data_IF_076902054547
#
_entry.id   IF_076902054547
#
_cell.length_a   1.000
_cell.length_b   1.000
_cell.length_c   1.000
_cell.angle_alpha   90.00
_cell.angle_beta   90.00
_cell.angle_gamma   90.00
#
_symmetry.space_group_name_H-M   'P 1'
#
loop_
_entity.id
_entity.type
_entity.pdbx_description
1 polymer ?
#
# COMPACT_ATOMS: atom_id res chain seq x y z
N UNK A 1 23.60 -46.89 15.02
CA UNK A 1 21.88 -46.24 14.71
C UNK A 1 21.26 -45.52 15.52
N UNK A 2 20.79 -45.79 16.33
CA UNK A 2 19.97 -45.50 17.30
C UNK A 2 19.63 -43.50 17.73
N UNK A 3 21.16 -43.05 17.61
CA UNK A 3 21.76 -41.58 17.60
C UNK A 3 21.40 -40.82 16.46
N UNK A 4 21.45 -41.54 15.20
CA UNK A 4 21.46 -40.42 13.93
C UNK A 4 19.16 -40.82 13.55
N UNK A 5 18.69 -41.02 14.16
CA UNK A 5 16.77 -40.99 14.03
C UNK A 5 16.91 -39.78 14.66
N UNK A 6 17.29 -39.67 15.46
CA UNK A 6 16.62 -38.40 16.25
C UNK A 6 16.92 -37.13 16.03
N UNK A 7 17.95 -37.12 15.73
CA UNK A 7 18.75 -36.17 14.66
C UNK A 7 18.11 -35.31 13.41
N UNK A 8 17.33 -36.40 12.40
CA UNK A 8 16.56 -36.56 11.72
C UNK A 8 15.47 -36.13 11.96
N UNK A 9 14.74 -35.78 13.67
CA UNK A 9 13.53 -35.23 13.95
C UNK A 9 13.25 -34.09 14.69
N UNK A 10 14.49 -33.29 14.67
CA UNK A 10 14.77 -32.25 15.06
C UNK A 10 14.51 -31.26 14.31
N UNK A 11 15.61 -31.77 12.57
CA UNK A 11 15.41 -30.61 11.66
C UNK A 11 14.34 -30.47 11.17
N UNK A 12 12.84 -31.50 11.18
CA UNK A 12 11.70 -31.38 10.13
C UNK A 12 10.75 -30.12 11.19
N UNK A 13 10.86 -29.53 12.22
CA UNK A 13 10.06 -28.74 12.83
C UNK A 13 10.55 -27.46 12.54
N UNK A 14 11.22 -26.83 11.88
CA UNK A 14 12.08 -25.43 11.73
C UNK A 14 10.72 -24.50 9.97
N UNK A 15 10.54 -25.51 9.36
CA UNK A 15 9.88 -24.91 8.00
C UNK A 15 8.18 -24.59 8.46
N UNK A 16 8.02 -23.80 9.42
CA UNK A 16 6.50 -23.38 9.34
C UNK A 16 6.57 -22.19 8.29
N UNK A 17 5.61 -22.64 7.21
CA UNK A 17 5.16 -21.42 6.05
C UNK A 17 5.03 -20.30 7.43
N UNK A 18 5.41 -19.28 7.21
CA UNK A 18 5.70 -17.72 7.35
C UNK A 18 4.16 -17.52 6.39
N UNK A 19 3.37 -17.67 7.42
CA UNK A 19 1.67 -17.06 5.83
C UNK A 19 2.12 -15.77 6.30
N UNK A 20 2.96 -15.13 5.20
CA UNK A 20 2.77 -14.06 4.81
C UNK A 20 0.91 -13.78 4.65
N UNK A 21 0.88 -12.83 5.69
CA UNK A 21 -0.93 -12.03 5.46
C UNK A 21 -0.35 -10.95 4.66
N UNK A 22 -1.09 -12.24 3.18
CA UNK A 22 -1.24 -11.32 1.86
C UNK A 22 -2.03 -10.30 2.56
N UNK A 23 -1.94 -9.29 3.06
CA UNK A 23 -2.97 -7.94 3.37
C UNK A 23 -3.33 -7.58 1.72
N UNK A 24 -4.89 -8.25 1.40
CA UNK A 24 -5.21 -8.44 0.42
C UNK A 24 -5.87 -7.08 0.55
N UNK A 25 -5.25 -6.17 -0.13
CA UNK A 25 -6.34 -4.89 -0.71
C UNK A 25 -7.29 -5.19 -1.82
N UNK A 26 -7.11 -6.03 -2.16
CA UNK A 26 -8.22 -6.49 -3.23
C UNK A 26 -9.43 -5.74 -2.67
N UNK A 27 -10.29 -5.94 -1.30
CA UNK A 27 -11.49 -5.57 -1.02
C UNK A 27 -11.87 -4.48 -0.93
N UNK A 28 -10.75 -3.44 -0.68
CA UNK A 28 -10.39 -1.97 -0.45
C UNK A 28 -10.59 -1.19 -2.13
N UNK A 29 -9.88 -2.10 -2.91
CA UNK A 29 -9.57 -1.44 -4.33
C UNK A 29 -11.24 -1.54 -5.18
N UNK A 30 -11.21 -3.16 -5.20
CA UNK A 30 -12.90 -3.24 -5.58
C UNK A 30 -13.49 -2.14 -4.99
N UNK A 31 -14.12 -1.49 -4.06
CA UNK A 31 -15.19 -0.59 -3.51
C UNK A 31 -14.58 0.64 -3.89
N UNK A 32 -13.46 0.85 -4.15
CA UNK A 32 -12.76 1.90 -4.88
C UNK A 32 -13.15 2.42 -5.94
N UNK A 33 -12.88 1.59 -6.98
CA UNK A 33 -13.09 1.58 -8.53
C UNK A 33 -15.07 1.54 -8.37
N UNK A 34 -15.74 0.80 -7.18
CA UNK A 34 -17.14 0.96 -7.57
C UNK A 34 -17.94 2.92 -7.47
N UNK A 35 -17.03 2.99 -6.51
CA UNK A 35 -17.22 4.56 -6.06
C UNK A 35 -16.76 5.25 -7.19
N UNK A 36 -15.90 4.95 -7.99
CA UNK A 36 -15.51 5.66 -9.20
C UNK A 36 -16.21 5.50 -10.35
N UNK A 37 -17.12 4.08 -10.89
CA UNK A 37 -17.95 4.06 -11.68
C UNK A 37 -19.20 4.70 -11.52
N UNK A 38 -19.78 4.50 -9.99
CA UNK A 38 -20.77 5.60 -9.57
C UNK A 38 -20.85 6.79 -9.07
N UNK A 39 -19.51 7.73 -10.24
CA UNK A 39 -19.04 9.03 -10.58
C UNK A 39 -19.34 9.45 -8.87
N UNK A 40 -18.85 8.70 -7.78
CA UNK A 40 -18.60 9.15 -6.12
C UNK A 40 -17.29 9.19 -5.63
N UNK A 41 -16.74 10.28 -6.07
CA UNK A 41 -14.86 10.52 -6.12
C UNK A 41 -14.49 10.81 -4.73
N UNK A 42 -15.05 11.30 -3.74
CA UNK A 42 -15.52 11.57 -2.65
C UNK A 42 -15.44 10.40 -1.43
N UNK A 43 -16.39 9.81 -1.88
CA UNK A 43 -16.10 8.02 -1.07
C UNK A 43 -14.92 7.57 -1.61
N UNK A 44 -14.70 7.16 -2.74
CA UNK A 44 -13.55 6.82 -3.33
C UNK A 44 -12.50 7.43 -2.63
N UNK A 45 -12.26 8.28 -2.35
CA UNK A 45 -10.93 9.04 -1.90
C UNK A 45 -10.92 8.81 -0.38
N UNK A 46 -12.13 8.66 0.56
CA UNK A 46 -12.32 8.60 1.49
C UNK A 46 -11.30 6.97 2.13
N UNK A 47 -11.51 5.80 1.17
CA UNK A 47 -10.94 4.60 1.08
C UNK A 47 -9.72 4.75 0.54
N UNK A 48 -9.19 5.02 -0.25
CA UNK A 48 -7.45 5.32 -0.77
C UNK A 48 -7.29 5.94 0.38
N UNK A 49 -7.44 7.16 1.40
CA UNK A 49 -6.56 7.39 2.18
C UNK A 49 -6.52 6.06 3.39
N UNK A 50 -7.81 5.13 3.65
CA UNK A 50 -7.45 4.00 4.42
C UNK A 50 -6.20 2.97 3.89
N UNK A 51 -6.94 2.74 2.40
CA UNK A 51 -5.81 2.17 2.17
C UNK A 51 -4.15 2.49 2.20
N UNK A 52 -3.94 4.05 2.25
CA UNK A 52 -2.70 4.84 2.23
C UNK A 52 -2.20 4.30 3.88
N UNK A 53 -2.77 4.54 4.70
CA UNK A 53 -3.06 4.76 6.10
C UNK A 53 -2.18 3.11 6.42
N UNK A 54 -3.12 1.83 6.09
CA UNK A 54 -2.70 0.59 6.02
C UNK A 54 -1.66 0.22 5.44
N UNK A 55 -1.10 0.84 4.43
CA UNK A 55 -0.01 0.80 3.54
C UNK A 55 1.12 0.97 4.73
N UNK A 56 0.92 2.20 4.89
CA UNK A 56 1.88 2.80 5.81
C UNK A 56 2.23 1.80 7.29
N UNK A 57 1.25 1.52 8.07
CA UNK A 57 1.18 0.73 9.14
C UNK A 57 1.73 -0.78 8.72
N UNK A 58 1.63 -1.43 7.28
CA UNK A 58 2.14 -2.60 7.36
C UNK A 58 3.45 -2.74 6.15
N UNK A 59 3.93 -1.42 6.16
CA UNK A 59 5.22 -1.26 5.15
C UNK A 59 5.02 -1.49 4.05
N UNK A 60 3.99 -1.45 3.15
CA UNK A 60 3.52 -2.14 2.21
C UNK A 60 4.23 -0.98 0.91
N UNK A 61 5.48 -0.88 0.59
CA UNK A 61 5.45 0.28 -0.17
C UNK A 61 5.03 0.36 -1.50
N UNK A 62 4.57 -0.80 -2.43
CA UNK A 62 3.41 -0.92 -3.43
C UNK A 62 1.95 -0.45 -3.22
N UNK A 63 1.51 -0.63 -2.00
CA UNK A 63 0.39 -0.10 -1.83
C UNK A 63 0.29 1.50 -1.92
N UNK A 64 1.20 2.09 -0.51
CA UNK A 64 1.66 3.21 -0.55
C UNK A 64 1.85 4.12 -1.59
N UNK A 65 2.55 3.49 -2.93
CA UNK A 65 2.61 4.48 -3.42
C UNK A 65 1.45 4.55 -4.63
N UNK A 66 0.48 3.55 -4.94
CA UNK A 66 -0.43 3.29 -5.58
C UNK A 66 -1.47 4.31 -5.25
N UNK A 67 -1.72 4.67 -3.36
CA UNK A 67 -2.50 4.91 -2.60
C UNK A 67 -2.30 6.39 -2.64
N UNK A 68 -1.20 7.00 -2.85
CA UNK A 68 -0.29 8.32 -3.15
C UNK A 68 -1.02 9.01 -4.43
N UNK A 69 -0.39 8.05 -5.73
CA UNK A 69 -0.73 8.33 -6.78
C UNK A 69 -2.41 8.82 -7.20
N UNK A 70 -3.60 7.67 -6.33
CA UNK A 70 -5.15 7.92 -6.46
C UNK A 70 -5.30 8.94 -5.72
N UNK A 71 -4.93 9.25 -4.59
CA UNK A 71 -5.13 10.61 -3.88
C UNK A 71 -4.66 11.86 -4.36
N UNK A 72 -4.19 11.89 -5.14
CA UNK A 72 -3.28 12.95 -6.40
C UNK A 72 -4.60 13.12 -7.36
N UNK A 73 -5.01 12.04 -7.78
CA UNK A 73 -5.90 12.28 -8.94
C UNK A 73 -7.19 12.74 -8.69
N UNK A 74 -7.79 12.36 -7.21
CA UNK A 74 -9.25 12.13 -6.96
C UNK A 74 -8.95 13.57 -6.26
N UNK A 75 -8.27 14.21 -5.30
CA UNK A 75 -8.18 15.96 -4.79
C UNK A 75 -7.85 16.47 -5.89
N UNK A 76 -7.29 16.09 -6.69
CA UNK A 76 -7.27 17.34 -8.54
C UNK A 76 -8.86 17.66 -9.06
N UNK A 77 -9.91 16.62 -8.71
CA UNK A 77 -10.90 17.12 -9.45
C UNK A 77 -11.73 17.61 -8.24
N UNK A 78 -11.42 18.03 -7.20
CA UNK A 78 -12.83 18.26 -6.05
C UNK A 78 -12.15 19.77 -5.76
N UNK A 79 -11.03 20.40 -6.04
CA UNK A 79 -10.85 21.48 -5.41
C UNK A 79 -10.20 21.93 -6.62
N UNK A 80 -10.31 23.78 -6.56
CA UNK A 80 -10.19 24.76 -6.92
C UNK A 80 -9.36 25.51 -6.51
N UNK A 81 -7.54 24.92 -6.95
CA UNK A 81 -6.55 24.85 -6.60
C UNK A 81 -5.75 23.69 -6.04
N UNK A 82 -6.29 22.73 -6.41
CA UNK A 82 -5.48 21.78 -5.69
C UNK A 82 -4.37 21.31 -6.73
N UNK A 83 -3.74 21.86 -7.33
CA UNK A 83 -2.28 21.86 -8.09
C UNK A 83 -1.13 22.30 -6.74
N UNK A 84 -1.57 23.34 -5.77
CA UNK A 84 -0.68 23.32 -4.52
C UNK A 84 -0.40 22.44 -3.67
N UNK A 85 -1.82 21.76 -3.30
CA UNK A 85 -2.23 20.72 -2.21
C UNK A 85 -1.40 19.45 -2.41
N UNK A 86 -1.19 19.75 -4.20
CA UNK A 86 -0.98 18.10 -4.50
C UNK A 86 0.73 18.22 -4.58
N UNK A 87 1.27 19.33 -4.87
CA UNK A 87 2.58 19.66 -4.89
C UNK A 87 3.25 19.73 -3.49
N UNK A 88 2.42 20.30 -2.66
CA UNK A 88 2.88 19.50 -0.70
C UNK A 88 2.64 18.20 -0.58
N UNK A 89 1.64 17.69 -0.82
CA UNK A 89 1.42 15.99 -0.73
C UNK A 89 2.61 15.20 -0.79
N UNK A 90 2.73 15.75 -2.34
CA UNK A 90 3.88 14.84 -2.76
C UNK A 90 5.26 15.00 -1.93
N UNK A 91 5.35 16.74 -1.75
CA UNK A 91 6.82 16.74 -1.32
C UNK A 91 6.67 15.81 0.23
N UNK A 92 5.98 16.08 0.97
CA UNK A 92 5.47 15.35 1.53
C UNK A 92 6.15 14.05 1.83
N UNK A 93 4.94 13.33 0.52
CA UNK A 93 5.59 11.76 0.37
C UNK A 93 7.05 11.18 0.23
N UNK A 94 7.48 11.95 -0.83
CA UNK A 94 8.67 12.21 -0.40
C UNK A 94 9.78 11.81 0.30
N UNK A 95 9.70 12.42 1.38
CA UNK A 95 10.37 13.01 2.62
C UNK A 95 9.69 12.02 3.54
N UNK A 96 8.97 10.90 3.09
CA UNK A 96 8.19 9.75 4.73
C UNK A 96 8.95 8.46 3.26
N UNK A 97 9.19 8.60 2.14
CA UNK A 97 10.14 7.52 1.57
C UNK A 97 11.18 6.90 1.77
N UNK A 98 11.87 5.83 2.14
CA UNK A 98 13.38 5.56 2.08
C UNK A 98 13.07 4.76 0.99
N UNK A 99 12.44 5.39 0.08
CA UNK A 99 12.64 4.10 -1.63
C UNK A 99 13.31 4.68 -2.52
N UNK A 100 14.41 4.32 -3.72
CA UNK A 100 14.63 4.31 -4.33
C UNK A 100 13.91 4.32 -5.73
N UNK A 101 12.79 4.01 -5.62
CA UNK A 101 11.93 3.76 -6.41
C UNK A 101 10.88 4.96 -6.41
N UNK A 102 11.19 5.79 -5.66
CA UNK A 102 9.74 6.79 -5.29
C UNK A 102 10.99 7.54 -5.85
N UNK A 103 11.89 8.20 -5.63
CA UNK A 103 12.40 8.93 -6.61
C UNK A 103 12.98 9.24 -7.87
N UNK A 104 12.73 7.70 -8.58
CA UNK A 104 12.71 7.58 -10.07
C UNK A 104 11.87 8.34 -11.06
N UNK A 105 10.58 8.18 -9.63
CA UNK A 105 9.30 8.84 -10.66
C UNK A 105 9.36 9.99 -11.05
N UNK A 106 10.54 10.83 -10.71
CA UNK A 106 10.36 12.38 -10.76
C UNK A 106 12.18 13.08 -11.53
N UNK A 107 12.56 12.51 -11.87
CA UNK A 107 13.71 13.27 -12.49
C UNK A 107 13.17 13.09 -14.29
#
# INVERSE_FOLDING_TARGET
>A
MRLLLGLSLFLLSIVLPAKALSDDYSSEWKAVDEHLENQRPKSALEIVQKIYDKAIANHNEQQIIKSASYRIGLTARQEENSEIILVSELKQEISHTTSPLSRSLFE
#
